data_IF_189194470284
#
_entry.id   IF_189194470284
#
_cell.length_a   1.000
_cell.length_b   1.000
_cell.length_c   1.000
_cell.angle_alpha   90.00
_cell.angle_beta   90.00
_cell.angle_gamma   90.00
#
_symmetry.space_group_name_H-M   'P 1'
#
loop_
_entity.id
_entity.type
_entity.pdbx_description
1 polymer ?
#
# COMPACT_ATOMS: atom_id res chain seq x y z
N UNK A 1 -19.18 -7.41 1.47
CA UNK A 1 -18.60 -6.35 2.28
C UNK A 1 -17.08 -6.34 0.92
N UNK A 2 -16.95 -5.15 0.90
CA UNK A 2 -15.92 -5.45 -0.26
C UNK A 2 -14.45 -4.54 0.90
N UNK A 3 -13.52 -5.23 0.73
CA UNK A 3 -12.37 -5.41 1.24
C UNK A 3 -11.30 -5.41 0.71
N UNK A 4 -10.31 -4.12 0.91
CA UNK A 4 -8.73 -4.61 0.57
C UNK A 4 -7.54 -5.17 1.71
N UNK A 5 -7.31 -6.48 1.46
CA UNK A 5 -6.32 -6.46 1.88
C UNK A 5 -4.84 -7.11 1.81
N UNK A 6 -3.72 -7.17 2.74
CA UNK A 6 -2.56 -7.13 1.87
C UNK A 6 -1.63 -8.43 2.62
N UNK A 7 -0.56 -8.44 1.37
CA UNK A 7 0.07 -9.94 2.10
C UNK A 7 1.17 -10.03 1.89
N UNK A 8 1.84 -10.16 2.56
CA UNK A 8 4.00 -9.90 2.58
C UNK A 8 4.16 -10.60 1.75
N UNK A 9 5.12 -10.39 0.51
CA UNK A 9 5.43 -11.37 -0.44
C UNK A 9 7.07 -11.36 0.22
N UNK A 10 7.58 -10.30 0.19
CA UNK A 10 9.11 -10.22 0.23
C UNK A 10 9.07 -8.79 1.16
N UNK A 11 10.91 -8.53 1.59
CA UNK A 11 10.77 -6.86 1.46
C UNK A 11 10.75 -5.61 0.57
N UNK A 12 9.70 -4.90 1.31
CA UNK A 12 9.27 -3.96 0.13
C UNK A 12 8.19 -4.57 -0.36
N UNK A 13 7.64 -5.28 -1.10
CA UNK A 13 6.53 -5.94 -1.18
C UNK A 13 5.68 -6.95 -0.83
N UNK A 14 4.23 -6.20 -0.95
CA UNK A 14 2.72 -6.46 -0.68
C UNK A 14 1.81 -7.00 -1.47
N UNK A 15 1.24 -7.82 -1.99
CA UNK A 15 0.35 -8.47 -2.72
C UNK A 15 -0.98 -7.63 -1.83
N UNK A 16 -1.83 -7.05 -2.80
CA UNK A 16 -3.10 -6.14 -2.54
C UNK A 16 -3.89 -6.86 -3.29
N UNK A 17 -5.26 -7.30 -2.26
CA UNK A 17 -6.16 -8.30 -2.03
C UNK A 17 -7.58 -7.79 -2.52
N UNK A 18 -7.86 -7.87 -3.32
CA UNK A 18 -9.76 -7.05 -3.11
C UNK A 18 -10.57 -8.19 -2.86
N UNK A 19 -11.45 -8.27 -1.60
CA UNK A 19 -11.91 -9.59 -1.44
C UNK A 19 -11.12 -10.78 -1.35
N UNK A 20 -10.94 -11.32 -2.41
CA UNK A 20 -10.02 -12.88 -2.73
C UNK A 20 -9.51 -12.70 -3.90
N UNK A 21 -9.85 -11.55 -4.68
CA UNK A 21 -8.66 -11.45 -5.69
C UNK A 21 -7.77 -10.84 -5.96
N UNK A 22 -6.12 -10.88 -6.13
CA UNK A 22 -5.28 -9.99 -6.42
C UNK A 22 -5.22 -9.16 -7.99
N UNK A 23 -5.35 -7.74 -6.97
CA UNK A 23 -5.68 -6.78 -8.26
C UNK A 23 -4.21 -5.98 -8.62
N UNK A 24 -3.35 -6.19 -7.60
CA UNK A 24 -1.43 -5.76 -7.78
C UNK A 24 -1.02 -5.79 -6.77
N UNK A 25 0.25 -4.70 -6.72
CA UNK A 25 0.83 -4.77 -5.49
C UNK A 25 1.54 -3.47 -5.11
N UNK A 26 1.88 -3.13 -3.62
CA UNK A 26 2.38 -1.91 -3.16
C UNK A 26 3.75 -2.45 -3.12
N UNK A 27 4.81 -1.60 -4.01
CA UNK A 27 6.18 -1.70 -3.75
C UNK A 27 6.33 -0.52 -3.13
N UNK A 28 7.91 -0.76 -2.65
CA UNK A 28 8.95 0.21 -1.85
C UNK A 28 9.42 1.03 -3.13
N UNK A 29 9.54 2.03 -3.28
CA UNK A 29 10.49 2.94 -4.02
C UNK A 29 11.91 3.42 -3.41
N UNK A 30 12.54 4.03 -4.06
CA UNK A 30 13.85 4.42 -3.60
C UNK A 30 13.58 5.22 -2.91
N UNK A 31 12.64 6.26 -2.17
CA UNK A 31 12.63 6.96 -1.10
C UNK A 31 12.24 6.45 0.25
N UNK A 32 11.46 5.18 0.24
CA UNK A 32 11.35 3.95 0.90
C UNK A 32 9.91 4.19 0.96
N UNK A 33 8.90 4.51 0.38
CA UNK A 33 7.54 4.95 0.36
C UNK A 33 6.89 3.77 -0.81
N UNK A 34 5.65 3.38 -0.18
CA UNK A 34 5.23 2.56 -0.87
C UNK A 34 4.55 3.43 -2.20
N UNK A 35 4.67 2.76 -3.79
CA UNK A 35 3.49 2.64 -4.43
C UNK A 35 2.76 1.64 -5.34
N UNK A 36 1.64 1.96 -5.74
CA UNK A 36 0.69 1.18 -6.23
C UNK A 36 0.80 0.66 -7.38
N UNK A 37 0.91 -0.37 -7.88
CA UNK A 37 1.66 -1.26 -9.13
C UNK A 37 0.24 -2.15 -9.41
N UNK A 38 -0.92 -1.72 -10.35
CA UNK A 38 -1.99 -3.15 -10.68
C UNK A 38 -1.34 -3.53 -11.77
N UNK A 39 -2.05 -5.02 -11.51
CA UNK A 39 -1.99 -5.98 -12.50
C UNK A 39 -3.26 -5.64 -13.10
N UNK A 40 -4.35 -5.23 -13.01
CA UNK A 40 -5.21 -5.18 -13.76
C UNK A 40 -5.49 -3.86 -14.65
N UNK A 41 -5.46 -4.19 -15.84
CA UNK A 41 -5.33 -2.81 -16.40
C UNK A 41 -6.73 -2.50 -17.26
N UNK A 42 -7.84 -3.78 -17.06
CA UNK A 42 -9.16 -3.34 -17.21
C UNK A 42 -10.28 -3.55 -16.68
N UNK A 43 -11.64 -3.68 -16.83
CA UNK A 43 -12.44 -3.40 -15.69
C UNK A 43 -12.75 -2.29 -15.02
N UNK A 44 -13.79 -2.52 -13.92
CA UNK A 44 -14.41 -1.14 -13.62
C UNK A 44 -14.16 -1.10 -12.34
N UNK A 45 -13.43 0.39 -11.51
CA UNK A 45 -13.51 0.53 -10.30
C UNK A 45 -14.22 1.12 -9.65
N UNK A 46 -14.47 1.15 -8.81
CA UNK A 46 -15.57 2.40 -8.30
C UNK A 46 -14.46 3.11 -7.24
N UNK A 47 -15.10 4.12 -6.59
CA UNK A 47 -14.59 5.17 -5.72
C UNK A 47 -14.22 4.38 -4.68
N UNK A 48 -15.26 3.25 -4.29
CA UNK A 48 -14.94 2.55 -2.96
C UNK A 48 -13.82 1.85 -2.76
N UNK A 49 -13.66 0.97 -3.71
CA UNK A 49 -12.61 0.34 -4.00
C UNK A 49 -11.38 1.07 -4.10
N UNK A 50 -11.23 2.35 -4.80
CA UNK A 50 -10.13 2.99 -5.24
C UNK A 50 -9.87 3.64 -4.02
N UNK A 51 -10.97 4.11 -3.07
CA UNK A 51 -10.53 4.48 -1.16
C UNK A 51 -9.82 3.72 -0.63
N UNK A 52 -10.46 2.26 -0.38
CA UNK A 52 -10.00 1.17 -0.04
C UNK A 52 -8.51 1.43 -0.28
N UNK A 53 -7.65 1.14 -1.35
CA UNK A 53 -6.86 1.16 -1.75
C UNK A 53 -5.77 2.24 -1.45
N UNK A 54 -5.89 3.60 -1.61
CA UNK A 54 -5.91 4.44 -0.99
C UNK A 54 -5.63 4.73 0.39
N UNK A 55 -6.89 4.29 1.55
CA UNK A 55 -6.68 4.04 2.87
C UNK A 55 -5.29 3.46 3.00
N UNK A 56 -5.35 2.23 2.35
CA UNK A 56 -4.19 1.05 3.00
C UNK A 56 -2.68 1.92 2.36
N UNK A 57 -2.76 1.99 1.56
CA UNK A 57 -1.35 2.49 1.07
C UNK A 57 -0.88 3.67 2.02
N UNK A 58 -1.87 5.00 2.55
CA UNK A 58 -1.41 5.52 3.59
C UNK A 58 -1.18 4.97 4.46
N UNK A 59 -2.17 4.11 5.10
CA UNK A 59 -1.32 3.79 6.02
C UNK A 59 -0.17 3.22 6.24
N UNK A 60 0.34 2.17 5.30
CA UNK A 60 1.90 1.56 5.17
C UNK A 60 2.82 2.55 5.02
N UNK A 61 2.70 3.77 4.44
CA UNK A 61 3.12 4.76 4.47
C UNK A 61 3.16 5.48 5.74
N UNK A 62 2.25 6.02 6.08
CA UNK A 62 2.39 6.45 7.59
C UNK A 62 3.33 5.64 8.53
N UNK A 63 3.48 4.72 8.68
CA UNK A 63 4.62 3.62 9.20
C UNK A 63 5.75 3.68 8.61
N UNK A 64 5.97 3.90 7.22
CA UNK A 64 7.41 4.66 7.06
C UNK A 64 7.73 5.75 8.00
N UNK A 65 6.55 6.84 7.61
CA UNK A 65 6.91 7.95 7.70
C UNK A 65 6.72 8.27 9.41
N UNK A 66 6.38 7.73 10.17
CA UNK A 66 6.46 7.97 11.71
C UNK A 66 8.22 7.03 11.80
N UNK A 67 8.57 6.57 11.59
CA UNK A 67 10.01 5.41 11.58
C UNK A 67 11.00 6.59 11.35
N UNK A 68 10.86 7.36 10.51
CA UNK A 68 11.72 8.56 9.76
C UNK A 68 11.76 9.29 10.62
N UNK A 69 10.14 10.53 11.54
CA UNK A 69 10.25 11.18 12.59
C UNK A 69 11.09 10.87 13.32
N UNK A 70 10.86 9.63 14.18
CA UNK A 70 11.52 9.00 15.20
C UNK A 70 13.31 8.94 15.06
N UNK A 71 13.45 8.61 13.91
CA UNK A 71 14.90 8.49 13.72
C UNK A 71 15.56 9.88 13.44
N UNK A 72 14.83 10.90 12.93
CA UNK A 72 15.56 12.20 12.67
C UNK A 72 15.02 12.91 14.01
N UNK A 73 13.83 12.68 15.17
CA UNK A 73 13.85 13.68 16.06
C UNK A 73 14.84 13.42 17.19
N UNK A 74 15.31 12.16 17.00
CA UNK A 74 16.21 11.45 18.02
C UNK A 74 17.96 12.32 18.02
N UNK A 75 17.85 12.34 16.83
CA UNK A 75 19.17 13.11 16.44
C UNK A 75 19.49 14.98 17.09
N UNK A 76 18.17 15.02 17.27
CA UNK A 76 18.16 16.70 17.96
C UNK A 76 18.69 16.38 19.22
#
# INVERSE_FOLDING_TARGET
>A
MEMIHLSYVTKGVHLVYFNTKVIGKFIMQDDGYYGYHTTETSGYWSSYALRGIADALDKINEEWDEQIKKHLGDGK
#
